data_IF_955576710107
#
_entry.id   IF_955576710107
#
_cell.length_a   1.000
_cell.length_b   1.000
_cell.length_c   1.000
_cell.angle_alpha   90.00
_cell.angle_beta   90.00
_cell.angle_gamma   90.00
#
_symmetry.space_group_name_H-M   'P 1'
#
loop_
_entity.id
_entity.type
_entity.pdbx_description
1 polymer ?
#
# COMPACT_ATOMS: atom_id res chain seq x y z
N UNK A 1 -1.34 -17.57 -16.71
CA UNK A 1 -2.35 -16.27 -17.48
C UNK A 1 -3.88 -17.31 -16.80
N UNK A 2 -5.10 -16.65 -16.86
CA UNK A 2 -6.35 -16.87 -17.03
C UNK A 2 -7.34 -16.67 -18.17
N UNK A 3 -7.97 -17.94 -18.39
CA UNK A 3 -8.99 -17.73 -19.65
C UNK A 3 -10.04 -16.86 -19.70
N UNK A 4 -10.58 -16.43 -20.37
CA UNK A 4 -11.17 -15.22 -20.23
C UNK A 4 -12.87 -15.18 -20.38
N UNK A 5 -12.74 -16.35 -20.85
CA UNK A 5 -13.84 -17.37 -20.91
C UNK A 5 -14.66 -17.23 -19.67
N UNK A 6 -13.94 -17.87 -18.93
CA UNK A 6 -14.71 -17.89 -17.15
C UNK A 6 -14.90 -17.22 -16.61
N UNK A 7 -14.98 -15.70 -16.70
CA UNK A 7 -15.56 -14.76 -16.34
C UNK A 7 -14.83 -14.32 -15.41
N UNK A 8 -13.69 -15.12 -14.35
CA UNK A 8 -12.82 -14.93 -13.30
C UNK A 8 -12.78 -13.27 -13.04
N UNK A 9 -13.19 -12.34 -11.87
CA UNK A 9 -12.86 -10.73 -11.73
C UNK A 9 -11.59 -10.94 -10.54
N UNK A 10 -10.71 -10.29 -10.76
CA UNK A 10 -9.36 -10.28 -9.84
C UNK A 10 -8.98 -8.81 -9.55
N UNK A 11 -8.87 -8.78 -8.38
CA UNK A 11 -8.89 -7.22 -6.87
C UNK A 11 -7.98 -7.50 -6.42
N UNK A 12 -7.02 -6.47 -6.58
CA UNK A 12 -5.63 -6.63 -5.06
C UNK A 12 -6.53 -5.45 -4.21
N UNK A 13 -6.55 -5.86 -3.37
CA UNK A 13 -7.03 -4.68 -2.03
C UNK A 13 -5.63 -4.03 -1.56
N UNK A 14 -5.48 -3.31 -1.81
CA UNK A 14 -4.29 -2.58 -0.71
C UNK A 14 -5.06 -1.75 0.38
N UNK A 15 -4.75 -2.55 1.42
CA UNK A 15 -5.14 -1.77 2.90
C UNK A 15 -3.70 -1.06 3.80
N UNK A 16 -4.63 0.13 4.19
CA UNK A 16 -3.09 0.39 5.24
C UNK A 16 -3.54 -0.16 6.43
N UNK A 17 -3.05 1.00 7.53
CA UNK A 17 -2.89 -0.07 8.81
C UNK A 17 -4.41 -0.30 9.60
N UNK A 18 -4.82 -1.61 9.70
CA UNK A 18 -5.73 -2.01 10.63
C UNK A 18 -5.16 -2.71 11.86
N UNK A 19 -6.31 -2.59 12.17
CA UNK A 19 -5.55 -2.79 13.98
C UNK A 19 -6.02 -4.59 14.06
N UNK A 20 -5.28 -5.51 13.96
CA UNK A 20 -4.72 -6.76 14.03
C UNK A 20 -3.40 -7.65 15.01
N UNK A 21 -3.38 -8.43 15.25
CA UNK A 21 -2.39 -8.95 15.89
C UNK A 21 -1.14 -9.04 15.42
N UNK A 22 -0.77 -8.40 14.23
CA UNK A 22 0.91 -8.36 13.43
C UNK A 22 1.73 -7.82 14.32
N UNK A 23 1.53 -6.52 14.74
CA UNK A 23 2.54 -6.13 15.46
C UNK A 23 3.56 -6.93 16.71
N UNK A 24 2.15 -8.00 16.66
CA UNK A 24 2.66 -9.26 17.90
C UNK A 24 3.05 -10.23 17.39
N UNK A 25 3.03 -10.39 15.91
CA UNK A 25 3.32 -12.13 15.59
C UNK A 25 3.73 -12.18 14.31
N UNK A 26 4.22 -10.61 13.40
CA UNK A 26 5.16 -10.67 11.94
C UNK A 26 6.75 -10.56 13.03
N UNK A 27 7.22 -11.83 12.68
CA UNK A 27 8.39 -11.55 12.61
C UNK A 27 9.32 -10.67 12.19
N UNK A 28 10.31 -9.81 13.17
CA UNK A 28 10.97 -8.98 13.10
C UNK A 28 12.64 -9.25 12.46
N UNK A 29 12.66 -9.37 11.04
CA UNK A 29 14.41 -9.90 10.84
C UNK A 29 14.86 -8.76 10.95
N UNK A 30 16.71 -8.93 11.15
CA UNK A 30 17.09 -8.13 11.51
C UNK A 30 18.07 -7.07 10.53
N UNK A 31 17.71 -5.89 11.07
CA UNK A 31 18.35 -4.53 9.86
C UNK A 31 19.93 -5.14 9.41
N UNK A 32 19.52 -4.74 8.07
CA UNK A 32 20.80 -4.52 7.27
C UNK A 32 22.32 -4.40 7.39
N UNK A 33 23.09 -4.89 7.48
CA UNK A 33 23.85 -4.16 7.97
C UNK A 33 24.46 -2.70 7.25
N UNK A 34 24.43 -2.68 6.28
CA UNK A 34 24.63 -1.17 5.41
C UNK A 34 23.46 -0.04 5.85
N UNK A 35 22.75 -0.69 6.66
CA UNK A 35 21.97 0.30 7.12
C UNK A 35 21.19 0.61 8.73
N UNK A 36 22.36 1.14 8.96
CA UNK A 36 22.53 1.19 10.69
C UNK A 36 22.32 2.21 11.24
N UNK A 37 21.96 3.62 10.19
CA UNK A 37 22.35 4.55 10.86
C UNK A 37 20.79 5.56 11.65
N UNK A 38 21.13 5.95 12.98
CA UNK A 38 19.94 6.55 13.94
C UNK A 38 19.53 7.30 12.70
N UNK A 39 19.80 8.16 12.18
CA UNK A 39 19.20 9.44 11.27
C UNK A 39 17.90 8.73 10.17
N UNK A 40 18.07 7.04 10.14
CA UNK A 40 17.45 6.89 8.87
C UNK A 40 15.50 6.24 9.77
N UNK A 41 14.75 6.64 9.30
CA UNK A 41 13.31 6.40 9.79
C UNK A 41 13.14 5.21 9.82
N UNK A 42 13.74 4.27 8.76
CA UNK A 42 13.48 2.77 9.19
C UNK A 42 14.32 1.82 10.75
N UNK A 43 15.13 2.86 10.19
CA UNK A 43 15.63 2.65 11.97
C UNK A 43 14.92 2.82 13.15
N UNK A 44 14.78 4.09 13.33
CA UNK A 44 14.22 4.73 14.41
C UNK A 44 12.47 3.38 14.50
N UNK A 45 11.92 3.54 13.63
CA UNK A 45 10.56 2.35 13.60
C UNK A 45 10.90 0.88 13.78
N UNK A 46 11.85 0.42 13.48
CA UNK A 46 12.40 -1.14 13.79
C UNK A 46 12.92 -0.72 15.13
N UNK A 47 13.30 0.14 16.18
CA UNK A 47 13.61 -0.06 17.91
C UNK A 47 12.22 0.24 18.19
N UNK A 48 11.48 1.51 17.72
CA UNK A 48 9.82 1.58 17.86
C UNK A 48 8.43 1.53 16.93
N UNK A 49 8.29 0.12 16.55
CA UNK A 49 6.99 -0.05 16.09
C UNK A 49 6.09 0.83 16.24
N UNK A 50 5.74 0.95 17.87
CA UNK A 50 4.44 1.88 18.17
C UNK A 50 4.16 3.78 17.25
N UNK A 51 5.56 3.73 16.13
CA UNK A 51 5.10 5.03 15.75
C UNK A 51 4.67 4.86 14.44
N UNK A 52 4.03 4.01 14.32
CA UNK A 52 2.99 3.80 13.41
C UNK A 52 1.74 3.58 13.75
N UNK A 53 1.05 4.82 13.46
CA UNK A 53 -0.61 4.86 13.55
C UNK A 53 -0.94 3.93 13.15
N UNK A 54 -1.96 2.78 14.04
CA UNK A 54 -2.80 1.99 13.02
C UNK A 54 -4.22 2.70 13.48
N UNK A 55 -5.45 2.59 13.08
CA UNK A 55 -6.00 3.32 13.32
C UNK A 55 -7.50 3.00 12.26
N UNK A 56 -7.33 1.74 11.36
CA UNK A 56 -8.24 1.05 10.91
C UNK A 56 -9.04 -0.17 11.94
N UNK A 57 -10.20 -0.30 11.41
CA UNK A 57 -10.78 -1.02 12.28
C UNK A 57 -10.91 -2.75 11.40
N UNK A 58 -10.14 -3.72 11.55
CA UNK A 58 -10.59 -5.33 11.00
C UNK A 58 -11.89 -5.81 10.60
N UNK A 59 -12.16 -5.50 11.26
CA UNK A 59 -13.71 -5.86 11.14
C UNK A 59 -14.77 -5.08 9.87
N UNK A 60 -14.57 -4.00 9.83
CA UNK A 60 -14.80 -2.88 8.61
C UNK A 60 -14.27 -3.22 7.46
N UNK A 61 -12.74 -3.54 7.76
CA UNK A 61 -12.02 -3.89 6.25
C UNK A 61 -12.71 -5.21 5.82
N UNK A 62 -13.23 -6.25 6.73
CA UNK A 62 -13.65 -7.94 6.18
C UNK A 62 -14.79 -7.15 5.80
N UNK A 63 -15.62 -6.54 6.23
CA UNK A 63 -17.10 -6.25 5.47
C UNK A 63 -16.46 -5.40 4.04
N UNK A 64 -15.87 -4.59 4.09
CA UNK A 64 -15.74 -3.45 2.71
C UNK A 64 -14.59 -5.08 2.17
N UNK A 65 -14.28 -5.73 2.02
CA UNK A 65 -13.56 -6.95 1.17
C UNK A 65 -14.81 -7.57 0.48
N UNK A 66 -15.81 -7.87 1.16
CA UNK A 66 -16.74 -8.70 1.19
C UNK A 66 -17.42 -7.48 -0.10
N UNK A 67 -18.06 -6.35 0.15
CA UNK A 67 -18.88 -5.93 -0.85
C UNK A 67 -17.68 -5.77 -2.14
N UNK A 68 -16.26 -5.30 -1.83
CA UNK A 68 -15.38 -5.47 -3.21
C UNK A 68 -15.77 -6.30 -3.91
N UNK A 69 -15.79 -7.58 -3.26
CA UNK A 69 -15.78 -9.31 -4.05
C UNK A 69 -17.19 -9.20 -5.13
N UNK A 70 -18.48 -8.31 -4.38
CA UNK A 70 -19.38 -8.64 -5.16
C UNK A 70 -19.68 -6.92 -5.77
N UNK A 71 -18.63 -6.46 -6.44
CA UNK A 71 -18.80 -5.23 -7.63
C UNK A 71 -19.10 -5.70 -8.67
N UNK A 72 -20.50 -5.50 -10.11
CA UNK A 72 -20.00 -6.47 -11.16
C UNK A 72 -18.61 -6.06 -12.13
N UNK A 73 -18.48 -4.98 -11.88
CA UNK A 73 -16.97 -4.18 -12.46
C UNK A 73 -15.73 -3.75 -11.38
N UNK A 74 -15.42 -4.66 -10.48
CA UNK A 74 -14.47 -4.53 -9.67
C UNK A 74 -13.23 -3.62 -10.71
N UNK A 75 -12.54 -2.68 -9.42
CA UNK A 75 -11.24 -2.45 -10.45
C UNK A 75 -10.15 -3.50 -10.00
N UNK A 76 -8.96 -3.14 -10.91
CA UNK A 76 -7.83 -4.41 -10.67
C UNK A 76 -7.38 -3.91 -9.11
N UNK A 77 -6.68 -2.65 -8.74
CA UNK A 77 -6.73 -2.45 -7.33
C UNK A 77 -7.52 -1.42 -6.61
N UNK A 78 -8.16 -1.50 -5.44
CA UNK A 78 -9.18 -1.45 -4.90
C UNK A 78 -7.93 -0.74 -3.49
N UNK A 79 -8.28 0.54 -3.34
CA UNK A 79 -6.83 0.98 -1.90
C UNK A 79 -7.92 1.13 -0.81
N UNK A 80 -7.86 0.61 0.53
CA UNK A 80 -8.32 0.85 1.81
C UNK A 80 -7.80 1.33 2.57
N UNK A 81 -8.65 2.44 3.49
CA UNK A 81 -8.02 3.29 4.34
C UNK A 81 -7.63 4.68 3.91
N UNK A 82 -8.02 5.61 4.47
CA UNK A 82 -7.70 6.95 4.30
C UNK A 82 -6.50 7.18 4.20
N UNK A 83 -5.06 6.65 4.66
CA UNK A 83 -3.70 7.22 4.20
C UNK A 83 -3.05 6.03 3.18
N UNK A 84 -3.63 5.24 2.88
CA UNK A 84 -3.17 4.40 2.05
C UNK A 84 -3.87 5.51 0.45
N UNK A 85 -4.73 5.69 1.13
CA UNK A 85 -5.35 6.47 -0.54
C UNK A 85 -4.75 8.07 -0.48
N UNK A 86 -4.59 8.37 0.50
CA UNK A 86 -3.51 10.26 0.80
C UNK A 86 -2.64 9.79 -0.03
N UNK A 87 -1.09 8.57 0.75
CA UNK A 87 0.34 8.46 0.04
C UNK A 87 -0.01 7.89 -1.39
N UNK A 88 -1.34 6.99 -2.50
CA UNK A 88 -1.29 6.44 -3.80
C UNK A 88 -1.44 7.60 -4.23
N UNK A 89 -2.05 8.66 -3.89
CA UNK A 89 -2.82 9.90 -4.74
C UNK A 89 -1.66 11.08 -4.78
N UNK A 90 -0.33 11.09 -3.65
CA UNK A 90 0.68 11.69 -3.58
C UNK A 90 2.11 11.21 -4.76
N UNK A 91 1.51 9.91 -4.85
CA UNK A 91 2.74 9.06 -5.63
C UNK A 91 2.37 8.93 -6.96
N UNK A 92 1.30 8.96 -7.25
CA UNK A 92 0.60 9.72 -8.73
C UNK A 92 1.22 10.72 -9.54
N UNK A 93 0.51 11.67 -7.85
CA UNK A 93 0.76 13.35 -8.67
C UNK A 93 2.80 13.76 -8.85
N UNK A 94 3.42 13.17 -7.90
CA UNK A 94 4.61 13.02 -8.13
C UNK A 94 5.25 12.12 -9.18
N UNK A 95 4.54 10.99 -9.70
CA UNK A 95 5.06 10.21 -11.29
C UNK A 95 4.86 11.06 -12.48
N UNK A 96 3.04 11.51 -12.12
CA UNK A 96 2.94 12.64 -13.54
C UNK A 96 4.26 13.36 -13.41
N UNK A 97 4.30 14.40 -12.72
CA UNK A 97 5.17 15.45 -12.83
C UNK A 97 6.34 15.23 -12.93
N UNK A 98 6.95 14.16 -12.72
CA UNK A 98 8.44 13.84 -13.44
C UNK A 98 8.31 13.18 -14.99
N UNK A 99 6.83 12.73 -15.39
CA UNK A 99 6.72 12.79 -16.71
C UNK A 99 6.54 14.07 -17.20
N UNK A 100 5.74 14.76 -17.03
CA UNK A 100 6.01 16.43 -17.41
C UNK A 100 6.88 16.98 -18.02
N UNK A 101 7.72 16.98 -16.72
CA UNK A 101 9.04 17.13 -16.66
C UNK A 101 10.24 16.97 -17.50
N UNK A 102 10.23 15.03 -17.60
CA UNK A 102 10.66 14.47 -18.68
C UNK A 102 10.70 14.87 -19.98
N UNK A 103 9.36 14.77 -20.50
CA UNK A 103 8.93 15.75 -21.61
C UNK A 103 9.29 17.10 -22.34
N UNK A 104 9.63 18.26 -21.32
CA UNK A 104 10.00 19.28 -21.37
C UNK A 104 11.03 19.35 -21.29
N UNK A 105 12.23 18.27 -20.80
CA UNK A 105 13.24 18.32 -21.23
C UNK A 105 13.82 17.83 -22.39
N UNK A 106 12.65 16.65 -23.06
CA UNK A 106 13.03 15.97 -24.42
C UNK A 106 13.41 14.73 -24.39
N UNK A 107 13.91 14.19 -23.01
CA UNK A 107 14.31 13.03 -22.83
C UNK A 107 13.65 11.50 -22.71
N UNK A 108 12.35 12.33 -22.98
CA UNK A 108 11.29 10.95 -22.94
C UNK A 108 11.64 10.73 -23.93
N UNK A 109 11.34 9.46 -24.23
CA UNK A 109 12.10 8.90 -25.63
C UNK A 109 10.52 7.66 -26.72
#
# INVERSE_FOLDING_TARGET
>A
EIDPNWNIKVTIIEPGPFVTNILEKAPMLPGHPAYTSKSLPTVALRDNPNLIVIDGDAEKASEAFWKISNLENPPERFLIHRRTAQSARKKVQELTQALDEALVEGIYI
#
